data_IF_192114810308
#
_entry.id   IF_192114810308
#
_cell.length_a   1.000
_cell.length_b   1.000
_cell.length_c   1.000
_cell.angle_alpha   90.00
_cell.angle_beta   90.00
_cell.angle_gamma   90.00
#
_symmetry.space_group_name_H-M   'P 1'
#
loop_
_entity.id
_entity.type
_entity.pdbx_description
1 polymer ?
#
# COMPACT_ATOMS: atom_id res chain seq x y z
N UNK A 1 -8.56 18.58 -2.57
CA UNK A 1 -8.46 19.13 -1.71
C UNK A 1 -7.43 19.37 -0.62
N UNK A 2 -7.29 20.07 0.22
CA UNK A 2 -6.80 20.35 1.26
C UNK A 2 -7.46 19.87 2.83
N UNK A 3 -6.80 18.64 3.20
CA UNK A 3 -7.12 17.69 4.25
C UNK A 3 -7.73 18.49 5.30
N UNK A 4 -6.49 19.95 5.60
CA UNK A 4 -7.34 20.78 6.57
C UNK A 4 -8.51 21.49 6.62
N UNK A 5 -9.17 21.84 5.10
CA UNK A 5 -10.32 21.99 4.66
C UNK A 5 -11.77 21.52 4.55
N UNK A 6 -11.85 20.22 4.67
CA UNK A 6 -12.67 19.00 4.62
C UNK A 6 -12.28 18.83 6.57
N UNK A 7 -11.00 19.03 6.88
CA UNK A 7 -11.25 19.11 8.71
C UNK A 7 -12.15 20.02 9.35
N UNK A 8 -12.10 21.77 8.34
CA UNK A 8 -13.05 22.69 9.09
C UNK A 8 -14.39 22.59 8.33
N UNK A 9 -14.92 21.82 7.38
CA UNK A 9 -15.96 21.54 7.02
C UNK A 9 -16.69 20.60 7.38
N UNK A 10 -16.04 19.31 8.10
CA UNK A 10 -16.79 18.27 8.46
C UNK A 10 -16.22 17.99 9.88
N UNK A 11 -15.37 18.57 10.52
CA UNK A 11 -14.85 18.57 11.93
C UNK A 11 -13.74 17.40 11.93
N UNK A 12 -13.66 16.31 11.16
CA UNK A 12 -12.87 15.17 11.27
C UNK A 12 -12.37 14.66 9.72
N UNK A 13 -11.38 14.21 9.68
CA UNK A 13 -11.33 13.34 8.92
C UNK A 13 -11.28 11.76 8.98
N UNK A 14 -11.75 10.85 8.65
CA UNK A 14 -11.07 9.34 9.20
C UNK A 14 -10.51 8.91 8.31
N UNK A 15 -10.51 8.86 6.71
CA UNK A 15 -9.35 8.46 6.06
C UNK A 15 -9.39 9.28 4.86
N UNK A 16 -7.82 8.89 4.42
CA UNK A 16 -6.99 9.75 3.50
C UNK A 16 -6.45 8.34 2.92
N UNK A 17 -7.01 8.80 1.52
CA UNK A 17 -6.56 7.36 0.23
C UNK A 17 -5.64 8.33 -0.67
N UNK A 18 -4.68 7.47 -1.13
CA UNK A 18 -3.40 8.19 -1.99
C UNK A 18 -3.35 7.03 -2.56
N UNK A 19 -3.20 7.28 -4.11
CA UNK A 19 -3.36 6.48 -5.33
C UNK A 19 -2.68 7.27 -6.53
N UNK A 20 -1.28 7.26 -6.74
CA UNK A 20 -0.28 6.18 -5.80
C UNK A 20 0.84 7.07 -5.59
N UNK A 21 1.95 6.48 -4.93
CA UNK A 21 2.94 7.22 -3.98
C UNK A 21 4.00 8.12 -4.77
N UNK A 22 4.20 7.93 -6.36
CA UNK A 22 5.27 8.39 -7.20
C UNK A 22 4.21 9.58 -7.81
N UNK A 23 3.04 9.47 -7.70
CA UNK A 23 2.33 10.96 -8.24
C UNK A 23 2.42 12.21 -7.62
N UNK A 24 3.04 11.70 -6.25
CA UNK A 24 2.55 13.14 -5.53
C UNK A 24 4.50 14.21 -5.39
N UNK A 25 4.03 15.32 -6.22
CA UNK A 25 4.82 16.51 -6.77
C UNK A 25 5.12 17.35 -4.98
N UNK A 26 6.66 17.69 -5.23
CA UNK A 26 7.51 18.93 -4.49
C UNK A 26 8.00 19.38 -5.06
N UNK A 27 8.35 20.45 -4.43
CA UNK A 27 9.53 21.54 -4.69
C UNK A 27 10.98 21.19 -4.60
N UNK A 28 11.11 19.85 -3.92
CA UNK A 28 12.38 19.66 -2.92
C UNK A 28 12.92 18.71 -4.40
N UNK A 29 14.24 19.02 -4.52
CA UNK A 29 14.87 17.94 -5.15
C UNK A 29 15.27 17.45 -4.55
N UNK A 30 15.47 15.72 -5.07
CA UNK A 30 15.59 14.47 -4.38
C UNK A 30 17.05 14.30 -5.46
N UNK A 31 18.21 14.10 -4.73
CA UNK A 31 19.05 13.04 -5.33
C UNK A 31 18.65 11.69 -6.51
N UNK A 32 18.13 10.61 -5.79
CA UNK A 32 17.53 9.29 -5.87
C UNK A 32 15.92 9.41 -5.37
N UNK A 33 15.19 8.37 -5.55
CA UNK A 33 14.04 8.23 -5.90
C UNK A 33 13.44 7.26 -4.22
N UNK A 34 14.23 7.11 -3.32
CA UNK A 34 14.30 6.28 -2.47
C UNK A 34 14.17 7.42 -1.21
N UNK A 35 14.63 8.54 -1.25
CA UNK A 35 14.76 10.13 -0.38
C UNK A 35 13.88 10.45 -0.90
N UNK A 36 13.19 10.56 -1.98
CA UNK A 36 12.15 11.07 -2.47
C UNK A 36 10.66 10.31 -1.64
N UNK A 37 10.21 9.05 -1.75
CA UNK A 37 10.10 7.98 -1.23
C UNK A 37 9.89 8.09 0.46
N UNK A 38 11.08 8.07 0.91
CA UNK A 38 11.41 8.51 2.60
C UNK A 38 10.55 9.35 3.34
N UNK A 39 10.77 10.76 2.31
CA UNK A 39 10.30 12.61 2.40
C UNK A 39 8.80 12.02 2.46
N UNK A 40 8.14 11.53 1.42
CA UNK A 40 6.17 11.52 1.60
C UNK A 40 6.41 10.61 2.50
N UNK A 41 6.33 9.28 2.76
CA UNK A 41 5.83 8.56 3.61
C UNK A 41 6.38 9.11 5.35
N UNK A 42 7.49 9.70 5.02
CA UNK A 42 7.50 10.68 6.56
C UNK A 42 6.53 11.59 6.60
N UNK A 43 6.26 12.65 5.92
CA UNK A 43 5.31 13.72 5.58
C UNK A 43 4.03 13.07 5.96
N UNK A 44 3.16 12.02 5.05
CA UNK A 44 2.31 11.03 5.73
C UNK A 44 1.61 10.89 6.86
N UNK A 45 3.07 10.39 7.45
CA UNK A 45 3.08 9.96 9.04
C UNK A 45 3.13 10.55 9.96
N UNK A 46 3.23 12.05 9.72
CA UNK A 46 2.84 12.98 10.28
C UNK A 46 1.91 13.21 10.04
N UNK A 47 1.47 13.74 8.96
CA UNK A 47 -0.22 14.35 8.75
C UNK A 47 -1.17 13.02 9.70
N UNK A 48 -0.74 12.00 9.21
CA UNK A 48 -2.01 11.00 9.95
C UNK A 48 -2.07 11.33 11.59
N UNK A 49 -1.00 11.48 12.24
CA UNK A 49 -0.81 12.02 13.44
C UNK A 49 -1.39 13.48 13.64
N UNK A 50 -1.08 14.21 13.18
CA UNK A 50 -1.84 15.91 13.33
C UNK A 50 -3.00 15.90 12.82
N UNK A 51 -4.09 14.49 11.97
CA UNK A 51 -4.95 14.92 11.68
C UNK A 51 -6.05 13.90 12.83
N UNK A 52 -5.09 12.99 13.38
CA UNK A 52 -5.64 11.67 13.76
C UNK A 52 -6.51 11.29 12.94
N UNK A 53 -6.21 10.59 11.63
CA UNK A 53 -6.54 10.20 10.39
C UNK A 53 -5.95 8.53 9.98
N UNK A 54 -6.40 7.60 9.71
CA UNK A 54 -5.75 6.52 8.42
C UNK A 54 -5.66 7.23 7.22
N UNK A 55 -4.58 7.02 6.73
CA UNK A 55 -4.13 7.52 5.70
C UNK A 55 -3.37 5.33 4.91
N UNK A 56 -4.04 5.20 3.84
CA UNK A 56 -4.21 4.08 3.22
C UNK A 56 -3.20 4.90 1.86
N UNK A 57 -2.09 4.01 1.50
CA UNK A 57 -0.92 4.69 0.81
C UNK A 57 -0.85 3.69 -0.39
N UNK A 58 -1.42 3.50 -2.01
CA UNK A 58 -0.76 2.30 -2.71
C UNK A 58 0.65 2.27 -3.06
N UNK A 59 1.80 1.66 -2.90
CA UNK A 59 2.34 1.37 -3.79
C UNK A 59 2.61 0.06 -4.58
N UNK A 60 3.24 0.50 -5.58
CA UNK A 60 3.66 0.02 -6.69
C UNK A 60 4.99 -0.93 -6.21
N UNK A 61 5.32 -2.58 -6.23
CA UNK A 61 6.53 -3.17 -6.18
C UNK A 61 7.21 -3.08 -7.64
N UNK A 62 8.46 -3.74 -6.92
CA UNK A 62 9.38 -4.03 -7.96
C UNK A 62 9.43 -4.81 -9.38
N UNK A 63 9.18 -4.74 -10.15
CA UNK A 63 8.95 -5.66 -11.76
C UNK A 63 9.83 -6.83 -11.29
N UNK A 64 11.07 -6.74 -10.13
CA UNK A 64 11.79 -8.28 -10.45
C UNK A 64 10.70 -9.62 -10.00
N UNK A 65 9.86 -9.10 -9.00
CA UNK A 65 8.84 -10.25 -8.45
C UNK A 65 8.36 -10.86 -9.50
N UNK A 66 8.05 -10.20 -10.88
CA UNK A 66 8.16 -11.09 -11.75
C UNK A 66 8.54 -12.05 -12.65
N UNK A 67 10.38 -11.89 -11.99
CA UNK A 67 11.06 -12.89 -12.33
C UNK A 67 10.91 -14.28 -11.61
N UNK A 68 10.40 -14.09 -10.70
CA UNK A 68 10.40 -15.23 -9.42
C UNK A 68 9.92 -16.41 -9.91
N UNK A 69 9.87 -17.51 -9.64
CA UNK A 69 9.23 -18.77 -9.85
C UNK A 69 7.89 -18.52 -9.09
N UNK A 70 7.78 -18.31 -7.67
CA UNK A 70 7.02 -17.54 -6.56
C UNK A 70 6.93 -16.11 -6.68
N UNK A 71 5.51 -15.91 -7.16
CA UNK A 71 5.33 -14.53 -7.82
C UNK A 71 4.42 -13.90 -6.22
N UNK A 72 4.20 -14.63 -5.09
CA UNK A 72 3.57 -14.08 -4.03
C UNK A 72 5.07 -13.02 -3.52
N UNK A 73 3.76 -11.69 -3.69
CA UNK A 73 5.00 -10.30 -2.74
C UNK A 73 5.09 -10.93 -1.36
N UNK A 74 6.83 -10.35 -1.00
CA UNK A 74 7.33 -10.29 0.39
C UNK A 74 7.49 -8.98 0.11
N UNK A 75 7.86 -8.35 1.71
CA UNK A 75 8.84 -7.31 2.05
C UNK A 75 10.10 -6.72 1.44
N UNK A 76 10.91 -7.39 0.86
CA UNK A 76 11.80 -7.01 -0.10
C UNK A 76 11.50 -6.82 -1.60
N UNK A 77 10.15 -6.96 -1.69
CA UNK A 77 10.04 -6.08 -2.90
C UNK A 77 9.64 -4.93 -2.81
N UNK A 78 9.63 -4.40 -1.55
CA UNK A 78 9.56 -3.12 -1.18
C UNK A 78 10.83 -2.66 -1.69
N UNK A 79 12.14 -3.13 -1.89
CA UNK A 79 13.74 -3.49 -1.47
C UNK A 79 14.08 -0.87 -1.79
N UNK A 80 13.26 -0.30 -2.72
CA UNK A 80 14.14 0.63 -3.41
C UNK A 80 13.25 1.39 -2.27
N UNK A 81 12.56 1.25 -1.08
CA UNK A 81 11.37 1.87 -0.28
C UNK A 81 11.28 1.18 0.89
N UNK A 82 12.88 1.40 1.60
CA UNK A 82 12.92 0.68 3.35
C UNK A 82 12.50 1.61 3.60
N UNK A 83 12.23 3.10 3.65
CA UNK A 83 11.39 4.09 4.50
C UNK A 83 9.94 3.47 4.77
N UNK A 84 9.03 2.83 3.35
CA UNK A 84 7.83 2.42 3.91
C UNK A 84 7.73 1.28 4.28
N UNK A 85 8.83 0.05 4.30
CA UNK A 85 8.59 -0.54 5.06
C UNK A 85 8.91 0.16 6.82
N UNK A 86 9.42 0.79 7.28
CA UNK A 86 9.91 1.81 8.48
C UNK A 86 8.85 2.49 8.90
N UNK A 87 8.01 3.26 7.96
CA UNK A 87 7.42 4.73 8.61
C UNK A 87 6.03 3.42 8.74
N UNK A 88 5.67 2.65 7.84
CA UNK A 88 4.31 1.85 7.58
C UNK A 88 3.61 1.08 9.29
N UNK A 89 2.87 0.91 9.55
CA UNK A 89 2.02 0.64 10.43
C UNK A 89 1.73 -1.01 10.45
N UNK A 90 1.07 -1.14 9.41
CA UNK A 90 0.76 -2.27 8.38
C UNK A 90 1.33 -1.96 6.75
N UNK A 91 1.37 -3.49 6.24
CA UNK A 91 1.63 -3.36 5.03
C UNK A 91 0.80 -4.94 4.77
N UNK A 92 0.12 -4.23 3.68
CA UNK A 92 -0.58 -5.52 2.69
C UNK A 92 -0.64 -5.81 1.32
N UNK A 93 0.02 -6.68 1.21
CA UNK A 93 0.26 -7.51 -0.48
C UNK A 93 -1.12 -7.69 -1.03
N UNK A 94 -1.12 -7.62 -2.38
CA UNK A 94 -2.37 -8.10 -2.94
C UNK A 94 -1.77 -9.03 -3.63
N UNK A 95 -2.61 -10.32 -3.62
CA UNK A 95 -1.97 -11.48 -4.66
C UNK A 95 -3.14 -12.28 -5.43
N UNK A 96 -3.18 -13.08 -6.68
CA UNK A 96 -4.31 -13.42 -7.13
C UNK A 96 -3.71 -15.05 -8.24
N UNK A 97 -3.54 -16.12 -7.76
CA UNK A 97 -2.59 -16.98 -8.04
C UNK A 97 -3.15 -17.06 -9.23
N UNK A 98 -4.81 -17.11 -9.84
CA UNK A 98 -5.21 -17.51 -11.72
C UNK A 98 -4.67 -16.46 -12.29
N UNK A 99 -3.82 -15.10 -11.57
CA UNK A 99 -3.52 -14.23 -12.66
C UNK A 99 -2.19 -14.98 -13.31
N UNK A 100 -1.03 -15.92 -12.61
CA UNK A 100 -0.15 -16.53 -13.21
C UNK A 100 -0.39 -17.71 -13.34
N UNK A 101 -1.42 -19.03 -12.84
CA UNK A 101 -1.77 -20.10 -13.54
C UNK A 101 -2.96 -20.05 -13.65
N UNK A 102 -3.15 -20.63 -14.92
CA UNK A 102 -4.41 -20.66 -15.96
C UNK A 102 -5.28 -22.17 -15.01
N UNK A 103 -4.66 -22.75 -14.97
CA UNK A 103 -5.04 -24.07 -13.80
C UNK A 103 -5.54 -23.58 -12.31
N UNK A 104 -5.30 -22.66 -12.38
CA UNK A 104 -5.48 -22.52 -10.52
C UNK A 104 -6.56 -23.05 -10.01
N UNK A 105 -6.76 -23.54 -9.16
CA UNK A 105 -7.57 -23.96 -8.04
C UNK A 105 -8.74 -22.77 -7.14
N UNK A 106 -7.70 -21.92 -6.99
CA UNK A 106 -7.66 -20.64 -6.61
C UNK A 106 -8.45 -19.26 -7.57
N UNK A 107 -9.53 -20.37 -8.54
CA UNK A 107 -10.19 -19.08 -9.38
C UNK A 107 -11.19 -18.10 -8.86
N UNK A 108 -10.72 -16.59 -8.64
CA UNK A 108 -11.80 -15.63 -8.48
C UNK A 108 -11.30 -16.04 -7.17
N UNK A 109 -9.83 -16.08 -6.16
CA UNK A 109 -9.76 -15.80 -4.94
C UNK A 109 -8.94 -14.61 -5.32
N UNK A 110 -9.00 -13.62 -3.72
CA UNK A 110 -8.07 -12.74 -3.88
C UNK A 110 -7.24 -12.65 -2.57
N UNK A 111 -5.70 -12.61 -2.11
CA UNK A 111 -4.89 -12.86 -0.78
C UNK A 111 -4.64 -11.67 -0.90
N UNK A 112 -5.07 -11.03 0.48
CA UNK A 112 -4.61 -9.77 1.79
C UNK A 112 -3.64 -10.79 2.31
N UNK A 113 -2.20 -10.20 1.84
CA UNK A 113 -0.97 -10.94 2.48
C UNK A 113 -0.87 -10.04 3.50
N UNK A 114 -1.10 -10.28 4.76
CA UNK A 114 -0.57 -8.76 6.18
C UNK A 114 0.94 -9.44 6.02
N UNK A 115 1.94 -8.75 5.27
CA UNK A 115 3.64 -8.85 5.69
C UNK A 115 4.12 -8.17 6.43
N UNK A 116 3.50 -6.91 7.45
CA UNK A 116 3.90 -6.44 8.31
C UNK A 116 2.31 -5.96 9.00
N UNK A 117 2.57 -6.03 10.78
CA UNK A 117 1.18 -5.57 11.55
C UNK A 117 2.37 -4.90 12.95
N UNK A 118 2.31 -4.11 12.88
CA UNK A 118 3.23 -3.63 14.18
C UNK A 118 2.26 -3.63 15.06
N UNK A 119 1.05 -4.28 15.47
CA UNK A 119 0.60 -3.79 16.85
C UNK A 119 -0.24 -5.43 16.93
N UNK A 120 -0.25 -6.25 15.86
CA UNK A 120 -0.65 -7.53 15.58
C UNK A 120 0.12 -8.77 14.66
N UNK A 121 -1.05 -9.45 14.58
CA UNK A 121 0.19 -10.84 13.76
C UNK A 121 0.23 -10.68 12.14
N UNK A 122 0.80 -11.32 11.43
CA UNK A 122 1.25 -11.21 10.38
C UNK A 122 -0.09 -12.25 10.14
N UNK A 123 0.22 -12.51 8.75
CA UNK A 123 -0.79 -13.52 7.94
C UNK A 123 -1.58 -13.30 6.45
N UNK A 124 -2.50 -13.99 5.88
CA UNK A 124 -2.83 -14.32 5.00
C UNK A 124 -4.57 -14.48 5.37
N UNK A 125 -5.37 -13.03 4.73
CA UNK A 125 -6.98 -12.99 4.43
C UNK A 125 -7.69 -13.73 2.95
N UNK A 126 -8.27 -14.31 3.07
CA UNK A 126 -8.73 -14.59 1.65
C UNK A 126 -9.50 -14.13 1.69
N UNK A 127 -10.28 -13.42 0.03
CA UNK A 127 -11.38 -12.95 -0.53
C UNK A 127 -12.19 -13.23 -1.73
N UNK A 128 -13.30 -13.12 -1.72
CA UNK A 128 -13.75 -13.84 -3.27
C UNK A 128 -13.46 -12.45 -3.84
N UNK A 129 -13.25 -12.66 -4.67
CA UNK A 129 -13.31 -11.03 -6.41
C UNK A 129 -14.15 -11.44 -7.05
N UNK A 130 -14.85 -10.80 -7.39
CA UNK A 130 -15.78 -9.95 -8.15
C UNK A 130 -15.22 -9.18 -9.06
N UNK A 131 -14.19 -9.36 -10.34
CA UNK A 131 -14.06 -8.24 -10.73
C UNK A 131 -14.92 -7.35 -11.95
N UNK A 132 -15.42 -8.09 -12.20
CA UNK A 132 -16.90 -7.41 -13.27
C UNK A 132 -17.37 -6.39 -12.43
N UNK A 133 -17.28 -6.13 -11.17
CA UNK A 133 -17.86 -5.15 -10.55
C UNK A 133 -16.90 -4.59 -8.99
N UNK A 134 -15.64 -4.71 -9.35
CA UNK A 134 -14.60 -4.54 -8.58
C UNK A 134 -14.60 -4.71 -7.01
N UNK A 135 -15.70 -6.00 -6.83
CA UNK A 135 -15.93 -6.19 -5.51
C UNK A 135 -15.10 -7.31 -4.70
N UNK A 136 -14.66 -7.21 -3.48
CA UNK A 136 -14.05 -8.28 -2.74
C UNK A 136 -14.95 -8.59 -1.16
N UNK A 137 -14.93 -10.10 -1.42
CA UNK A 137 -16.26 -10.53 0.01
C UNK A 137 -15.82 -11.35 0.79
#
# INVERSE_FOLDING_TARGET
ESIRKVKHQYGSVGVVLVDYLQIMKTTKQFAREDLKIAYFTGELKAMAKEFDCVIVLLSQLNRELEKRPNKRPMMSDLRESGAIEQDSDQIIFLYRDEVYNKESQYRGIAEAIVGKNRHGEAGTAYMHAQLKYCQFT
#
